data_IF_546878337924
#
_entry.id   IF_546878337924
#
_cell.length_a   1.000
_cell.length_b   1.000
_cell.length_c   1.000
_cell.angle_alpha   90.00
_cell.angle_beta   90.00
_cell.angle_gamma   90.00
#
_symmetry.space_group_name_H-M   'P 1'
#
loop_
_entity.id
_entity.type
_entity.pdbx_description
1 polymer ?
#
# COMPACT_ATOMS: atom_id res chain seq x y z
N UNK A 1 25.34 -13.57 -6.04
CA UNK A 1 24.24 -13.33 -6.72
C UNK A 1 24.64 -11.32 -6.58
N UNK A 2 24.07 -10.53 -7.46
CA UNK A 2 24.04 -8.78 -7.26
C UNK A 2 22.97 -9.06 -6.60
N UNK A 3 22.44 -7.93 -5.99
CA UNK A 3 21.50 -7.33 -5.05
C UNK A 3 20.57 -6.87 -6.27
N UNK A 4 19.03 -6.62 -5.90
CA UNK A 4 18.17 -6.47 -6.29
C UNK A 4 18.60 -5.05 -6.75
N UNK A 5 18.00 -4.22 -8.07
CA UNK A 5 17.63 -2.96 -7.92
C UNK A 5 16.27 -2.30 -6.85
N UNK A 6 17.21 -1.17 -6.37
CA UNK A 6 16.05 -0.58 -5.49
C UNK A 6 14.78 -0.17 -6.56
N UNK A 7 13.69 0.15 -6.50
CA UNK A 7 12.77 0.42 -7.00
C UNK A 7 12.46 1.79 -6.72
N UNK A 8 12.69 2.45 -5.42
CA UNK A 8 12.38 3.63 -5.47
C UNK A 8 12.97 4.95 -5.78
N UNK A 9 14.56 3.72 -6.28
CA UNK A 9 15.60 4.56 -6.33
C UNK A 9 15.68 4.72 -8.21
N UNK A 10 14.92 4.51 -8.83
CA UNK A 10 15.31 3.80 -10.20
C UNK A 10 14.44 5.27 -11.13
N UNK A 11 15.10 5.93 -11.98
CA UNK A 11 15.21 6.81 -12.75
C UNK A 11 13.09 7.30 -13.09
N UNK A 12 12.88 8.44 -13.42
CA UNK A 12 11.55 8.64 -13.50
C UNK A 12 11.77 9.38 -14.96
N UNK A 13 12.42 9.88 -15.60
CA UNK A 13 12.99 10.71 -17.04
C UNK A 13 12.39 9.61 -18.05
N UNK A 14 11.72 9.82 -18.80
CA UNK A 14 10.91 8.84 -19.63
C UNK A 14 12.44 8.74 -21.27
N UNK A 15 12.45 7.26 -21.42
CA UNK A 15 13.46 6.72 -22.51
C UNK A 15 14.47 6.22 -21.30
N UNK A 16 14.64 6.94 -19.88
CA UNK A 16 15.32 6.09 -19.18
C UNK A 16 14.42 5.10 -18.17
N UNK A 17 13.45 5.15 -17.71
CA UNK A 17 12.96 4.34 -16.89
C UNK A 17 12.90 2.93 -17.27
N UNK A 18 13.09 1.90 -16.25
CA UNK A 18 13.03 0.50 -16.31
C UNK A 18 12.30 0.20 -17.71
N UNK A 19 10.95 0.49 -17.17
CA UNK A 19 9.89 0.13 -17.96
C UNK A 19 10.05 0.13 -19.48
N UNK A 20 10.60 1.39 -19.74
CA UNK A 20 10.86 2.19 -21.56
C UNK A 20 12.36 1.17 -21.61
N UNK A 21 13.18 0.11 -21.11
CA UNK A 21 13.77 -0.69 -21.49
C UNK A 21 13.12 -1.79 -22.05
N UNK A 22 13.92 -2.82 -23.32
CA UNK A 22 13.89 -4.11 -23.67
C UNK A 22 14.10 -5.18 -22.85
N UNK A 23 14.51 -5.18 -21.95
CA UNK A 23 14.95 -5.98 -20.49
C UNK A 23 15.09 -5.38 -19.17
N UNK A 24 14.49 -6.57 -18.66
CA UNK A 24 14.81 -6.04 -17.05
C UNK A 24 15.45 -6.36 -16.76
N UNK A 25 16.10 -5.81 -15.53
CA UNK A 25 17.61 -5.72 -14.78
C UNK A 25 17.69 -7.47 -14.28
N UNK A 26 19.15 -8.07 -14.78
CA UNK A 26 18.79 -9.65 -14.26
C UNK A 26 18.60 -9.99 -13.00
N UNK A 27 19.44 -8.79 -12.02
CA UNK A 27 19.55 -9.00 -10.73
C UNK A 27 17.91 -8.64 -10.02
N UNK A 28 17.12 -8.34 -11.06
CA UNK A 28 15.34 -8.13 -10.51
C UNK A 28 15.55 -6.61 -9.84
N UNK A 29 14.50 -6.65 -9.47
CA UNK A 29 14.02 -5.08 -8.64
C UNK A 29 13.26 -5.18 -7.40
N UNK A 30 13.73 -4.66 -6.14
CA UNK A 30 12.63 -4.80 -4.47
C UNK A 30 12.28 -3.93 -4.70
N UNK A 31 10.57 -3.42 -3.87
CA UNK A 31 10.77 -1.98 -3.54
C UNK A 31 9.99 -2.53 -2.21
N UNK A 32 10.37 -2.32 -1.24
CA UNK A 32 10.04 -1.69 0.36
C UNK A 32 8.73 -1.12 0.68
N UNK A 33 7.92 -1.24 1.05
CA UNK A 33 6.81 -0.48 1.75
C UNK A 33 6.58 -0.89 3.08
N UNK A 34 6.67 0.05 4.12
CA UNK A 34 6.42 0.14 5.20
C UNK A 34 4.77 1.17 5.27
N UNK A 35 3.89 0.62 6.27
CA UNK A 35 2.57 0.70 6.34
C UNK A 35 2.20 0.88 8.00
N UNK A 36 1.88 1.91 8.64
CA UNK A 36 1.81 2.10 9.88
C UNK A 36 -0.17 1.46 10.42
N UNK A 37 -0.19 0.63 11.34
CA UNK A 37 -1.99 0.81 11.59
C UNK A 37 -2.14 1.01 12.67
N UNK A 38 -3.20 1.93 13.10
CA UNK A 38 -3.42 1.81 15.16
C UNK A 38 -4.83 1.71 14.84
N UNK A 39 -5.29 1.41 16.01
CA UNK A 39 -6.75 1.35 16.68
C UNK A 39 -7.11 2.95 17.45
N UNK A 40 -7.61 3.51 16.36
CA UNK A 40 -8.35 4.84 17.37
C UNK A 40 -8.83 4.95 18.78
N UNK A 41 -8.50 5.56 19.73
CA UNK A 41 -8.86 5.25 21.04
C UNK A 41 -10.37 5.52 21.12
N UNK A 42 -11.13 4.61 21.86
CA UNK A 42 -12.77 4.97 22.35
C UNK A 42 -13.07 4.42 20.91
N UNK A 43 -12.52 4.48 19.81
CA UNK A 43 -13.94 3.86 18.61
C UNK A 43 -13.16 2.14 18.54
N UNK A 44 -14.01 1.52 18.76
CA UNK A 44 -14.15 0.05 18.70
C UNK A 44 -13.46 -0.47 17.78
N UNK A 45 -13.77 -0.64 15.92
CA UNK A 45 -13.11 -1.22 15.25
C UNK A 45 -12.00 -0.08 13.78
N UNK A 46 -12.54 0.93 14.26
CA UNK A 46 -11.70 1.93 13.47
C UNK A 46 -10.48 2.07 13.59
N UNK A 47 -9.69 2.01 12.70
CA UNK A 47 -8.25 1.72 12.08
C UNK A 47 -7.69 2.94 11.87
N UNK A 48 -6.90 3.42 11.92
CA UNK A 48 -6.06 4.83 10.63
C UNK A 48 -4.95 3.53 10.54
N UNK A 49 -4.62 4.04 9.26
CA UNK A 49 -3.46 3.53 8.41
C UNK A 49 -2.77 4.98 8.08
N UNK A 50 -1.10 4.80 7.81
CA UNK A 50 -0.91 5.62 7.09
C UNK A 50 0.04 5.13 6.79
N UNK A 51 0.71 5.97 5.20
CA UNK A 51 1.65 4.77 4.23
C UNK A 51 1.94 5.94 3.48
N UNK A 52 3.59 6.77 4.03
CA UNK A 52 4.11 7.85 3.06
C UNK A 52 3.22 9.20 3.88
N UNK A 53 2.54 10.09 2.59
CA UNK A 53 1.91 11.22 3.34
C UNK A 53 0.22 10.99 3.16
N UNK A 54 -0.19 9.82 2.92
CA UNK A 54 -1.55 9.42 3.03
C UNK A 54 -2.21 8.67 4.08
N UNK A 55 -3.43 9.49 4.34
CA UNK A 55 -3.85 8.71 5.23
C UNK A 55 -5.58 7.66 5.22
N UNK A 56 -5.65 6.78 5.44
CA UNK A 56 -6.99 6.06 5.33
C UNK A 56 -7.20 5.68 6.38
N UNK A 57 -8.66 5.29 6.46
CA UNK A 57 -9.94 4.78 7.79
C UNK A 57 -10.16 3.61 7.22
N UNK A 58 -9.95 2.42 8.28
CA UNK A 58 -11.16 1.58 7.89
C UNK A 58 -11.80 1.10 9.57
N UNK A 59 -13.02 0.66 9.13
CA UNK A 59 -13.89 0.20 10.36
C UNK A 59 -14.53 -1.07 9.54
N UNK A 60 -15.34 -1.48 10.54
CA UNK A 60 -16.58 -2.83 10.29
C UNK A 60 -17.95 -2.30 10.12
N UNK A 61 -18.62 -3.16 10.18
CA UNK A 61 -19.94 -2.70 9.93
C UNK A 61 -20.48 -3.10 11.18
N UNK A 62 -21.09 -2.26 11.32
CA UNK A 62 -22.29 -2.06 12.59
C UNK A 62 -22.44 -2.94 13.08
N UNK A 63 -22.98 -4.27 12.88
CA UNK A 63 -23.54 -5.74 13.15
C UNK A 63 -22.38 -6.33 14.00
N UNK A 64 -20.97 -6.25 13.72
CA UNK A 64 -19.89 -6.47 14.73
C UNK A 64 -19.27 -5.94 14.96
N UNK A 65 -19.82 -4.73 15.81
CA UNK A 65 -19.20 -3.59 16.25
C UNK A 65 -19.08 -1.96 16.23
N UNK A 66 -18.70 -2.07 14.77
CA UNK A 66 -17.94 -0.91 14.21
C UNK A 66 -19.07 0.19 14.05
N UNK A 67 -18.51 1.51 13.15
CA UNK A 67 -19.46 2.15 13.03
C UNK A 67 -19.49 2.39 11.72
N UNK A 68 -19.55 1.39 10.60
CA UNK A 68 -19.84 1.59 9.61
C UNK A 68 -19.53 2.57 8.55
N UNK A 69 -18.77 3.60 8.79
CA UNK A 69 -18.64 4.84 8.19
C UNK A 69 -17.15 4.81 6.85
N UNK A 70 -16.55 4.03 7.49
CA UNK A 70 -15.37 3.45 6.54
C UNK A 70 -15.34 2.25 5.97
N UNK A 71 -14.54 1.94 4.90
CA UNK A 71 -14.83 0.74 4.36
C UNK A 71 -14.25 -0.70 5.25
N UNK A 72 -14.35 -1.70 4.94
CA UNK A 72 -13.36 -2.87 5.57
C UNK A 72 -12.30 -3.14 5.59
N UNK A 73 -11.22 -3.83 6.21
CA UNK A 73 -9.89 -3.99 5.71
C UNK A 73 -10.46 -5.04 4.70
N UNK A 74 -11.39 -5.93 4.20
CA UNK A 74 -11.34 -6.63 3.06
C UNK A 74 -12.14 -6.15 2.37
N UNK A 75 -12.47 -4.78 1.81
CA UNK A 75 -12.95 -4.48 1.20
C UNK A 75 -12.22 -3.49 0.27
N UNK A 76 -10.98 -2.57 1.34
CA UNK A 76 -9.49 -2.41 1.05
C UNK A 76 -8.66 -4.03 0.12
N UNK A 77 -8.87 -4.88 0.69
CA UNK A 77 -7.73 -5.68 0.06
C UNK A 77 -8.30 -6.17 -1.44
N UNK A 78 -9.79 -6.39 -1.83
CA UNK A 78 -10.47 -6.19 -2.56
C UNK A 78 -10.51 -5.24 -3.84
N UNK A 79 -10.87 -3.81 -3.14
CA UNK A 79 -10.07 -2.74 -4.15
C UNK A 79 -8.69 -2.89 -4.66
N UNK A 80 -7.86 -3.19 -3.73
CA UNK A 80 -6.63 -2.95 -4.24
C UNK A 80 -6.31 -3.99 -5.41
N UNK A 81 -7.04 -5.17 -5.33
CA UNK A 81 -6.69 -6.33 -6.28
C UNK A 81 -7.33 -5.86 -7.46
N UNK A 82 -8.25 -5.19 -7.47
CA UNK A 82 -9.41 -4.24 -8.34
C UNK A 82 -8.63 -2.98 -9.04
N UNK A 83 -7.78 -2.72 -8.79
CA UNK A 83 -6.81 -1.41 -9.34
C UNK A 83 -5.32 -2.14 -10.29
#
# INVERSE_FOLDING_TARGET
>A
MEKPVDGANTPSEVGQRVIDKPELPPQGISTDNEVYTEVVAGEMHLKRGAVGKFEVFSDEAARIGGTDKFPSPMSYMAMGTGF
#
